data_IF_289657161101
#
_entry.id   IF_289657161101
#
_cell.length_a   1.000
_cell.length_b   1.000
_cell.length_c   1.000
_cell.angle_alpha   90.00
_cell.angle_beta   90.00
_cell.angle_gamma   90.00
#
_symmetry.space_group_name_H-M   'P 1'
#
loop_
_entity.id
_entity.type
_entity.pdbx_description
1 polymer ?
#
# COMPACT_ATOMS: atom_id res chain seq x y z
N UNK A 1 -18.62 9.06 -52.58
CA UNK A 1 -18.95 8.02 -51.75
C UNK A 1 -17.90 7.24 -51.10
N UNK A 2 -17.83 7.44 -49.86
CA UNK A 2 -17.07 6.80 -48.91
C UNK A 2 -17.53 5.48 -49.11
N UNK A 3 -16.96 4.48 -49.51
CA UNK A 3 -17.41 3.03 -48.92
C UNK A 3 -16.51 2.83 -47.68
N UNK A 4 -17.31 2.81 -46.31
CA UNK A 4 -16.66 2.46 -45.46
C UNK A 4 -16.34 1.17 -45.24
N UNK A 5 -15.47 0.46 -45.92
CA UNK A 5 -14.44 -0.65 -45.21
C UNK A 5 -14.72 -0.61 -43.62
N UNK A 6 -15.26 -0.99 -43.29
CA UNK A 6 -15.73 -1.54 -41.60
C UNK A 6 -15.12 -2.54 -41.38
N UNK A 7 -14.23 -2.52 -40.40
CA UNK A 7 -13.81 -4.02 -39.42
C UNK A 7 -14.91 -4.68 -39.09
N UNK A 8 -15.24 -5.76 -40.32
CA UNK A 8 -16.32 -6.57 -39.73
C UNK A 8 -15.89 -7.98 -38.54
N UNK A 9 -16.17 -7.32 -37.28
CA UNK A 9 -15.34 -8.86 -36.37
C UNK A 9 -15.92 -9.65 -36.78
N UNK A 10 -15.20 -10.92 -36.44
CA UNK A 10 -15.50 -12.27 -36.55
C UNK A 10 -16.58 -12.48 -36.69
N UNK A 11 -17.50 -11.95 -35.51
CA UNK A 11 -19.09 -12.59 -35.66
C UNK A 11 -19.53 -12.11 -36.40
N UNK A 12 -19.45 -10.98 -37.00
CA UNK A 12 -19.94 -10.36 -38.45
C UNK A 12 -20.34 -10.86 -39.75
N UNK A 13 -18.46 -11.19 -39.73
CA UNK A 13 -17.98 -12.27 -41.21
C UNK A 13 -18.59 -13.41 -40.76
N UNK A 14 -18.93 -13.94 -39.47
CA UNK A 14 -19.43 -15.78 -39.43
C UNK A 14 -21.18 -15.73 -40.14
N UNK A 15 -21.52 -14.44 -39.51
CA UNK A 15 -23.20 -14.58 -39.86
C UNK A 15 -23.30 -14.26 -41.32
N UNK A 16 -22.69 -13.34 -41.75
CA UNK A 16 -22.77 -13.26 -43.54
C UNK A 16 -22.35 -14.34 -43.97
N UNK A 17 -21.36 -15.64 -43.62
CA UNK A 17 -20.86 -16.48 -44.05
C UNK A 17 -21.98 -17.51 -43.75
N UNK A 18 -22.78 -17.82 -42.85
CA UNK A 18 -23.76 -18.61 -42.44
C UNK A 18 -24.49 -18.70 -43.34
N UNK A 19 -25.43 -17.34 -43.34
CA UNK A 19 -26.51 -17.27 -44.31
C UNK A 19 -26.46 -17.34 -45.73
N UNK A 20 -24.69 -17.29 -46.25
CA UNK A 20 -24.47 -17.35 -47.69
C UNK A 20 -24.56 -18.80 -47.70
N UNK A 21 -24.35 -19.52 -47.10
CA UNK A 21 -24.77 -21.50 -46.80
C UNK A 21 -26.22 -21.75 -46.58
N UNK A 22 -27.61 -21.01 -46.34
CA UNK A 22 -28.35 -21.11 -46.23
C UNK A 22 -28.82 -21.48 -44.54
N UNK A 23 -27.75 -21.84 -44.14
CA UNK A 23 -27.98 -21.65 -42.42
C UNK A 23 -27.92 -20.87 -41.02
N UNK A 24 -28.77 -21.00 -40.32
CA UNK A 24 -29.34 -20.18 -39.27
C UNK A 24 -28.00 -20.30 -38.60
N UNK A 25 -27.81 -18.48 -38.43
CA UNK A 25 -26.07 -17.78 -38.03
C UNK A 25 -26.69 -17.90 -36.67
N UNK A 26 -27.74 -17.73 -35.84
CA UNK A 26 -28.39 -17.67 -34.59
C UNK A 26 -27.90 -18.73 -33.83
N UNK A 27 -28.18 -20.26 -34.42
CA UNK A 27 -27.81 -21.53 -33.78
C UNK A 27 -26.42 -21.89 -34.27
N UNK A 28 -26.31 -21.42 -35.86
CA UNK A 28 -25.16 -22.27 -35.68
C UNK A 28 -23.69 -21.04 -35.62
N UNK A 29 -23.86 -19.88 -35.51
CA UNK A 29 -22.88 -19.42 -34.82
C UNK A 29 -22.46 -19.56 -33.77
N UNK A 30 -23.39 -19.96 -32.70
CA UNK A 30 -22.89 -19.97 -31.90
C UNK A 30 -21.94 -21.65 -31.53
N UNK A 31 -22.52 -22.61 -31.85
CA UNK A 31 -21.41 -23.63 -32.50
C UNK A 31 -20.38 -23.65 -32.84
N UNK A 32 -20.07 -22.84 -33.92
CA UNK A 32 -18.71 -22.28 -34.15
C UNK A 32 -18.14 -21.45 -33.23
N UNK A 33 -18.43 -20.35 -32.69
CA UNK A 33 -17.64 -20.10 -31.91
C UNK A 33 -17.08 -20.69 -30.33
N UNK A 34 -18.20 -21.57 -30.22
CA UNK A 34 -18.33 -22.04 -28.93
C UNK A 34 -16.96 -23.56 -29.15
N UNK A 35 -17.04 -24.23 -31.00
CA UNK A 35 -16.00 -25.07 -30.63
C UNK A 35 -14.81 -24.27 -31.25
N UNK A 36 -15.05 -23.29 -31.83
CA UNK A 36 -13.33 -22.68 -32.22
C UNK A 36 -12.60 -22.15 -30.62
N UNK A 37 -13.33 -21.74 -29.53
CA UNK A 37 -13.25 -21.13 -28.51
C UNK A 37 -12.74 -22.01 -27.31
N UNK A 38 -13.01 -23.81 -27.81
CA UNK A 38 -12.59 -24.63 -27.03
C UNK A 38 -11.11 -25.00 -27.30
N UNK A 39 -10.10 -24.89 -26.19
CA UNK A 39 -8.63 -24.57 -26.14
C UNK A 39 -8.24 -25.81 -25.60
N UNK A 40 -8.93 -26.83 -25.73
CA UNK A 40 -8.38 -28.33 -25.20
C UNK A 40 -8.09 -29.18 -26.43
N UNK A 41 -8.60 -28.58 -27.77
CA UNK A 41 -8.74 -29.31 -29.09
C UNK A 41 -7.12 -28.72 -29.96
N UNK A 42 -6.67 -28.83 -30.61
CA UNK A 42 -5.89 -28.15 -31.69
C UNK A 42 -6.60 -27.91 -32.54
N UNK A 43 -6.35 -26.81 -33.14
CA UNK A 43 -7.19 -25.84 -34.18
C UNK A 43 -7.77 -26.91 -35.41
N UNK A 44 -7.06 -27.34 -35.99
CA UNK A 44 -7.20 -28.56 -36.81
C UNK A 44 -8.54 -29.15 -36.96
N UNK A 45 -8.73 -29.82 -35.48
CA UNK A 45 -9.58 -30.67 -35.34
C UNK A 45 -10.60 -30.28 -34.94
N UNK A 46 -10.60 -29.00 -34.14
CA UNK A 46 -11.98 -28.23 -33.79
C UNK A 46 -12.40 -27.54 -35.01
N UNK A 47 -11.72 -27.10 -36.28
CA UNK A 47 -12.15 -26.45 -37.34
C UNK A 47 -12.73 -27.90 -38.33
N UNK A 48 -11.85 -29.14 -38.24
CA UNK A 48 -13.16 -30.05 -38.91
C UNK A 48 -13.97 -30.62 -38.00
N UNK A 49 -14.27 -30.73 -36.77
CA UNK A 49 -15.64 -30.40 -36.02
C UNK A 49 -16.79 -29.97 -36.53
N UNK A 50 -16.07 -28.16 -37.02
CA UNK A 50 -16.93 -27.32 -37.43
C UNK A 50 -17.44 -27.64 -38.95
N UNK A 51 -16.62 -28.14 -39.29
CA UNK A 51 -16.92 -28.35 -41.21
C UNK A 51 -17.75 -30.10 -41.06
N UNK A 52 -17.81 -30.70 -40.20
CA UNK A 52 -18.50 -31.98 -40.28
C UNK A 52 -19.81 -31.43 -39.79
N UNK A 53 -20.83 -30.64 -38.83
CA UNK A 53 -21.69 -30.45 -38.44
C UNK A 53 -22.03 -29.73 -39.56
N UNK A 54 -21.51 -28.74 -40.13
CA UNK A 54 -22.14 -27.26 -41.20
C UNK A 54 -22.39 -28.79 -42.65
N UNK A 55 -21.54 -29.33 -42.96
CA UNK A 55 -21.50 -30.59 -43.67
C UNK A 55 -22.74 -31.09 -43.70
N UNK A 56 -23.46 -31.89 -42.59
CA UNK A 56 -24.31 -32.55 -42.14
C UNK A 56 -25.72 -31.40 -42.29
N UNK A 57 -25.67 -30.24 -41.97
CA UNK A 57 -26.78 -29.12 -42.33
C UNK A 57 -27.02 -28.33 -43.41
N UNK A 58 -25.98 -28.14 -44.29
CA UNK A 58 -25.83 -27.67 -45.53
C UNK A 58 -26.55 -28.52 -46.47
N UNK A 59 -26.60 -27.56 -47.76
CA UNK A 59 -27.20 -28.28 -49.19
C UNK A 59 -26.16 -28.87 -49.58
N UNK A 60 -26.49 -30.08 -50.19
CA UNK A 60 -25.31 -30.72 -50.93
C UNK A 60 -24.55 -30.61 -51.90
N UNK A 61 -24.67 -29.34 -52.17
CA UNK A 61 -24.24 -27.88 -53.45
C UNK A 61 -23.25 -27.45 -52.73
N UNK A 62 -22.84 -27.24 -51.91
CA UNK A 62 -22.30 -26.19 -50.88
C UNK A 62 -20.76 -26.82 -50.76
N UNK A 63 -20.03 -25.98 -51.20
CA UNK A 63 -18.31 -26.16 -51.09
C UNK A 63 -18.02 -25.86 -49.74
N UNK A 64 -17.71 -26.41 -48.80
CA UNK A 64 -17.08 -26.00 -47.50
C UNK A 64 -15.64 -25.72 -47.65
N UNK A 65 -14.95 -26.48 -48.37
CA UNK A 65 -13.17 -26.01 -48.38
C UNK A 65 -13.13 -24.39 -48.53
N UNK A 66 -13.93 -23.55 -48.96
CA UNK A 66 -13.30 -21.95 -49.24
C UNK A 66 -14.01 -21.30 -47.52
N UNK A 67 -14.85 -22.50 -47.11
CA UNK A 67 -15.42 -21.87 -45.37
C UNK A 67 -14.22 -21.58 -44.44
N UNK A 68 -13.66 -23.79 -44.77
CA UNK A 68 -12.84 -23.76 -44.01
C UNK A 68 -11.31 -23.10 -43.93
N UNK A 69 -10.97 -22.78 -45.37
CA UNK A 69 -9.57 -21.54 -45.09
C UNK A 69 -9.97 -20.30 -44.39
N UNK A 70 -10.90 -19.66 -44.72
CA UNK A 70 -11.44 -18.66 -44.48
C UNK A 70 -11.40 -18.35 -42.92
N UNK A 71 -12.14 -19.52 -42.40
CA UNK A 71 -12.47 -20.17 -40.75
C UNK A 71 -10.82 -19.67 -40.25
N UNK A 72 -10.57 -20.66 -40.77
CA UNK A 72 -8.97 -20.59 -39.74
C UNK A 72 -7.96 -18.92 -40.11
N UNK A 73 -7.65 -18.71 -41.20
CA UNK A 73 -7.42 -17.32 -41.26
C UNK A 73 -8.56 -16.23 -40.57
N UNK A 74 -9.47 -15.94 -40.28
CA UNK A 74 -10.83 -15.33 -39.49
C UNK A 74 -10.40 -15.56 -38.38
N UNK A 75 -10.05 -17.10 -37.81
CA UNK A 75 -9.58 -17.12 -36.33
C UNK A 75 -8.34 -17.12 -35.56
N UNK A 76 -7.18 -17.24 -36.83
CA UNK A 76 -5.90 -16.64 -36.40
C UNK A 76 -5.84 -15.09 -36.33
N UNK A 77 -6.80 -13.87 -36.95
CA UNK A 77 -6.82 -13.31 -36.86
C UNK A 77 -7.19 -12.21 -35.51
N UNK A 78 -8.37 -13.29 -35.18
CA UNK A 78 -9.11 -12.71 -33.84
C UNK A 78 -8.22 -12.97 -32.23
N UNK A 79 -7.36 -14.20 -32.59
CA UNK A 79 -6.80 -14.54 -31.46
C UNK A 79 -5.63 -13.53 -31.45
N UNK A 80 -4.68 -13.07 -32.03
CA UNK A 80 -3.58 -12.66 -32.68
C UNK A 80 -3.82 -10.74 -31.95
N UNK A 81 -5.04 -10.12 -33.19
CA UNK A 81 -5.88 -9.51 -31.87
C UNK A 81 -6.47 -9.47 -30.79
N UNK A 82 -6.97 -10.00 -29.75
CA UNK A 82 -7.63 -10.39 -28.45
C UNK A 82 -5.73 -10.47 -27.96
N UNK A 83 -4.72 -11.12 -28.14
CA UNK A 83 -3.59 -11.43 -27.84
C UNK A 83 -3.03 -9.90 -27.58
N UNK A 84 -2.67 -8.99 -28.48
CA UNK A 84 -2.23 -7.85 -28.88
C UNK A 84 -3.40 -7.07 -27.84
N UNK A 85 -4.19 -7.04 -27.50
CA UNK A 85 -5.11 -5.99 -26.75
C UNK A 85 -5.05 -6.29 -25.38
N UNK A 86 -5.17 -8.01 -25.07
CA UNK A 86 -4.26 -8.31 -23.72
C UNK A 86 -3.07 -7.70 -23.23
N UNK A 87 -2.19 -7.54 -23.95
CA UNK A 87 -0.46 -7.32 -23.94
C UNK A 87 -0.75 -5.54 -23.44
N UNK A 88 -1.22 -5.00 -24.19
CA UNK A 88 -1.57 -3.31 -24.47
C UNK A 88 -2.37 -3.23 -22.72
N UNK A 89 -3.37 -3.63 -22.38
CA UNK A 89 -4.17 -3.80 -21.24
C UNK A 89 -2.73 -3.97 -20.28
N UNK A 90 -1.98 -5.46 -20.12
CA UNK A 90 -0.49 -5.76 -19.15
C UNK A 90 -0.03 -4.25 -18.85
N UNK A 91 0.87 -3.80 -20.13
CA UNK A 91 1.23 -2.90 -19.98
C UNK A 91 0.98 -1.71 -19.93
N UNK A 92 -0.38 -0.82 -19.95
CA UNK A 92 -1.38 -0.02 -19.46
C UNK A 92 -1.23 -0.57 -17.94
N UNK A 93 -1.91 -1.21 -17.35
CA UNK A 93 -2.13 -1.74 -15.67
C UNK A 93 -0.34 -1.60 -15.21
N UNK A 94 0.79 -2.33 -15.78
CA UNK A 94 2.07 -2.31 -15.14
C UNK A 94 2.95 -0.57 -15.46
N UNK A 95 2.14 0.40 -16.30
CA UNK A 95 2.57 1.78 -16.42
C UNK A 95 2.18 2.31 -15.02
N UNK A 96 0.45 2.38 -15.00
CA UNK A 96 -0.30 3.00 -13.58
C UNK A 96 0.53 2.05 -12.28
N UNK A 97 0.39 1.17 -12.38
CA UNK A 97 1.52 0.20 -10.99
C UNK A 97 2.95 1.03 -10.73
N UNK A 98 3.57 1.19 -11.47
CA UNK A 98 4.86 1.95 -11.59
C UNK A 98 4.77 3.35 -11.41
N UNK A 99 3.60 4.30 -11.93
CA UNK A 99 3.58 5.40 -11.54
C UNK A 99 3.30 5.66 -10.08
N UNK A 100 2.30 5.52 -10.02
CA UNK A 100 1.56 5.26 -8.33
C UNK A 100 2.97 5.04 -7.49
N UNK A 101 3.98 3.89 -7.63
CA UNK A 101 4.70 3.42 -6.94
C UNK A 101 6.45 5.06 -6.77
N UNK A 102 6.08 5.58 -7.96
CA UNK A 102 6.74 6.48 -7.73
C UNK A 102 6.26 7.75 -7.31
N UNK A 103 5.19 7.53 -7.89
CA UNK A 103 4.27 9.31 -6.77
C UNK A 103 4.84 8.53 -5.01
N UNK A 104 4.49 7.62 -4.77
CA UNK A 104 4.74 6.76 -3.54
C UNK A 104 6.22 7.49 -2.83
N UNK A 105 6.62 6.72 -3.72
CA UNK A 105 8.26 7.35 -3.42
C UNK A 105 8.61 8.76 -3.04
N UNK A 106 7.99 9.20 -4.07
CA UNK A 106 8.26 11.26 -3.81
C UNK A 106 7.57 11.59 -2.80
N UNK A 107 6.35 11.25 -2.36
CA UNK A 107 5.57 11.45 -1.24
C UNK A 107 6.63 11.10 0.23
N UNK A 108 7.13 10.18 0.07
CA UNK A 108 7.98 9.30 1.47
C UNK A 108 9.07 10.31 1.49
N UNK A 109 9.95 10.79 0.40
CA UNK A 109 10.82 11.61 0.36
C UNK A 109 10.61 12.89 0.90
N UNK A 110 9.53 13.29 0.41
CA UNK A 110 8.88 14.68 0.47
C UNK A 110 8.93 14.67 2.51
N UNK A 111 8.16 13.85 3.07
CA UNK A 111 7.65 13.51 4.01
C UNK A 111 8.88 13.25 4.83
N UNK A 112 9.97 12.71 4.51
CA UNK A 112 11.25 12.27 5.46
C UNK A 112 12.44 13.96 5.05
N UNK A 113 11.92 14.50 4.67
CA UNK A 113 12.63 16.03 4.26
C UNK A 113 12.24 16.86 4.97
N UNK A 114 10.68 16.98 5.19
CA UNK A 114 9.89 18.01 5.60
C UNK A 114 9.98 17.32 7.12
N UNK A 115 10.18 16.17 7.71
CA UNK A 115 10.73 15.73 9.44
C UNK A 115 11.72 16.18 9.63
N UNK A 116 12.98 15.84 8.70
CA UNK A 116 14.96 16.55 8.83
C UNK A 116 14.64 18.00 8.78
N UNK A 117 13.96 18.53 8.24
CA UNK A 117 13.82 20.29 8.50
C UNK A 117 13.55 20.58 9.82
N UNK A 118 12.27 19.89 10.27
CA UNK A 118 11.87 20.11 11.50
C UNK A 118 12.55 19.90 12.62
N UNK A 119 13.47 18.70 12.29
CA UNK A 119 14.19 18.32 13.47
C UNK A 119 15.32 19.71 13.57
N UNK A 120 15.93 19.80 12.52
CA UNK A 120 17.03 20.80 12.55
C UNK A 120 16.32 21.87 12.92
N UNK A 121 15.18 22.46 12.58
CA UNK A 121 14.36 23.96 13.21
C UNK A 121 14.60 24.06 14.68
N UNK A 122 14.07 22.10 15.19
CA UNK A 122 13.84 22.14 16.80
C UNK A 122 15.38 22.44 17.77
N UNK A 123 16.90 21.83 16.83
CA UNK A 123 17.99 22.10 17.20
C UNK A 123 18.30 23.67 17.72
N UNK A 124 17.97 24.00 16.36
CA UNK A 124 18.66 25.53 16.06
C UNK A 124 17.67 26.16 17.08
N UNK A 125 16.59 26.16 17.12
CA UNK A 125 15.58 27.00 18.41
C UNK A 125 16.34 27.10 19.45
N UNK A 126 16.69 25.35 19.87
CA UNK A 126 16.71 25.38 21.43
C UNK A 126 18.93 25.64 21.50
N UNK A 127 19.56 25.67 20.09
CA UNK A 127 20.60 26.11 20.78
C UNK A 127 20.58 27.90 21.10
N UNK A 128 19.61 28.59 19.78
CA UNK A 128 19.24 29.88 20.27
C UNK A 128 18.86 30.28 21.75
N UNK A 129 17.71 29.83 22.21
CA UNK A 129 17.35 29.68 23.29
C UNK A 129 18.45 29.31 24.42
N UNK A 130 19.45 28.17 24.54
CA UNK A 130 20.52 28.20 25.25
C UNK A 130 21.86 29.35 25.11
N UNK A 131 22.02 30.24 23.83
CA UNK A 131 22.96 30.79 23.73
C UNK A 131 22.06 32.50 24.52
N UNK A 132 20.91 32.82 24.09
CA UNK A 132 20.33 33.74 24.77
C UNK A 132 19.80 33.77 26.51
N UNK A 133 19.58 32.62 26.74
CA UNK A 133 20.03 32.48 28.14
C UNK A 133 21.55 32.66 28.93
N UNK A 134 22.48 32.40 28.06
CA UNK A 134 23.61 32.13 28.86
C UNK A 134 24.23 34.06 28.51
N UNK A 135 23.88 34.70 27.53
CA UNK A 135 23.96 36.02 27.24
C UNK A 135 23.41 36.98 28.29
N UNK A 136 21.78 36.19 28.80
CA UNK A 136 21.07 36.85 30.00
C UNK A 136 21.74 36.77 31.29
N UNK A 137 22.47 35.46 31.60
CA UNK A 137 23.19 35.18 32.32
C UNK A 137 24.59 35.96 32.47
N UNK A 138 25.18 36.14 31.53
CA UNK A 138 26.07 36.91 31.78
C UNK A 138 25.72 38.57 32.09
N UNK A 139 25.05 38.93 31.78
CA UNK A 139 24.85 40.55 31.67
C UNK A 139 24.04 40.55 33.07
N UNK A 140 23.60 39.56 33.63
CA UNK A 140 22.82 39.94 35.22
C UNK A 140 24.01 39.74 36.23
N UNK A 141 24.86 38.83 35.88
CA UNK A 141 25.96 38.78 36.57
C UNK A 141 25.72 37.46 38.07
N UNK A 142 24.99 36.19 37.83
CA UNK A 142 24.57 35.53 38.38
C UNK A 142 25.56 34.42 37.97
N UNK A 143 26.65 34.40 39.32
CA UNK A 143 27.38 33.46 39.10
C UNK A 143 26.38 32.13 39.73
N UNK A 144 26.60 31.06 39.02
CA UNK A 144 26.17 29.56 39.37
C UNK A 144 25.61 29.59 40.62
N UNK A 145 24.77 29.51 41.50
CA UNK A 145 25.02 28.14 42.35
C UNK A 145 25.58 27.24 41.91
N UNK A 146 26.05 26.74 43.00
CA UNK A 146 26.99 25.34 42.44
C UNK A 146 26.10 24.22 42.49
N UNK A 147 26.22 23.91 41.44
CA UNK A 147 25.62 22.70 41.20
C UNK A 147 26.62 21.03 41.06
N UNK A 148 25.97 19.90 41.52
CA UNK A 148 26.36 18.53 41.73
C UNK A 148 27.26 18.23 40.32
N UNK A 149 27.85 17.31 39.94
CA UNK A 149 28.47 16.79 38.38
C UNK A 149 27.33 16.28 37.52
N UNK A 150 25.60 16.06 38.35
CA UNK A 150 25.04 15.32 37.80
C UNK A 150 24.13 16.60 37.23
N UNK A 151 24.47 18.10 37.93
CA UNK A 151 22.99 19.15 37.36
C UNK A 151 22.62 19.46 38.20
N UNK A 152 22.27 18.88 39.31
CA UNK A 152 21.09 19.25 40.37
C UNK A 152 21.94 20.69 40.90
N UNK A 153 21.16 21.59 41.46
CA UNK A 153 21.63 22.32 42.40
C UNK A 153 22.10 21.98 43.95
N UNK A 154 23.20 22.65 44.27
CA UNK A 154 23.71 22.14 46.00
C UNK A 154 22.58 22.71 47.14
N UNK A 155 22.05 22.22 47.94
CA UNK A 155 22.02 22.69 49.02
C UNK A 155 22.52 24.09 49.81
N UNK A 156 22.13 24.92 49.70
CA UNK A 156 23.28 26.13 50.41
C UNK A 156 23.64 25.64 52.11
N UNK A 157 25.00 25.73 52.13
CA UNK A 157 25.56 25.33 53.51
C UNK A 157 24.60 26.05 54.76
N UNK A 158 24.11 25.13 55.80
CA UNK A 158 23.15 25.50 56.91
C UNK A 158 23.99 26.53 57.47
N UNK A 159 23.59 27.42 57.99
CA UNK A 159 24.24 28.10 59.29
C UNK A 159 22.75 28.48 60.25
N UNK A 160 22.95 27.28 61.09
CA UNK A 160 21.97 27.79 62.38
C UNK A 160 20.67 28.55 62.18
N UNK A 161 19.53 27.53 62.79
CA UNK A 161 18.72 27.60 63.49
C UNK A 161 17.16 28.79 63.25
N UNK A 162 16.19 28.29 63.04
CA UNK A 162 15.12 29.26 62.31
C UNK A 162 14.00 27.77 62.62
N UNK A 163 13.30 27.52 64.25
CA UNK A 163 12.60 26.90 64.64
C UNK A 163 11.54 27.81 64.83
N UNK A 164 10.69 27.64 63.73
CA UNK A 164 8.90 27.85 63.96
C UNK A 164 8.23 28.55 62.92
N UNK A 165 7.22 27.69 62.09
CA UNK A 165 6.13 28.26 61.53
C UNK A 165 5.17 26.64 60.88
N UNK A 166 4.66 26.28 61.77
CA UNK A 166 3.46 25.22 61.80
C UNK A 166 2.36 26.26 61.97
N UNK A 167 1.18 26.33 60.94
CA UNK A 167 -0.29 26.98 61.41
C UNK A 167 0.07 28.48 60.97
N UNK A 168 -0.06 29.18 59.74
CA UNK A 168 -0.71 30.12 59.70
C UNK A 168 -1.03 30.45 57.56
N UNK A 169 -1.45 29.31 57.00
CA UNK A 169 -1.54 29.33 55.49
C UNK A 169 -2.65 29.43 55.31
N UNK A 170 -3.33 29.30 55.59
CA UNK A 170 -5.13 29.23 55.29
C UNK A 170 -5.91 30.20 54.98
N UNK A 171 -4.98 31.30 55.57
CA UNK A 171 -5.77 32.60 55.25
C UNK A 171 -5.51 33.76 54.67
N UNK A 172 -4.08 33.52 53.85
CA UNK A 172 -2.86 34.58 53.33
C UNK A 172 -3.63 33.87 51.44
N UNK A 173 -3.69 32.84 51.30
CA UNK A 173 -4.27 32.33 50.13
C UNK A 173 -5.30 33.06 49.31
N UNK A 174 -6.49 33.42 50.01
CA UNK A 174 -7.17 34.00 49.89
C UNK A 174 -7.23 35.41 48.83
N UNK A 175 -6.34 36.15 49.63
CA UNK A 175 -5.61 37.19 49.35
C UNK A 175 -4.80 37.83 47.99
N UNK A 176 -3.89 36.21 47.84
CA UNK A 176 -2.97 36.50 46.72
C UNK A 176 -3.12 35.46 45.50
N UNK A 177 -4.53 34.51 45.63
CA UNK A 177 -4.55 33.83 44.77
C UNK A 177 -4.03 32.36 45.55
N UNK A 178 -5.20 31.19 44.55
CA UNK A 178 -4.40 29.81 44.86
C UNK A 178 -2.83 30.00 44.05
N UNK A 179 -2.06 29.19 44.78
CA UNK A 179 -0.65 28.40 44.32
C UNK A 179 -0.33 27.69 43.50
N UNK A 180 -0.69 28.38 42.28
CA UNK A 180 -0.77 27.69 41.08
C UNK A 180 0.54 26.53 40.69
N UNK A 181 1.56 27.04 40.93
CA UNK A 181 2.76 26.67 40.90
C UNK A 181 2.71 25.22 41.52
N UNK A 182 2.48 25.24 42.69
CA UNK A 182 2.40 23.72 43.10
C UNK A 182 1.89 22.76 42.52
N UNK A 183 0.56 23.06 42.25
CA UNK A 183 -0.74 22.92 41.46
C UNK A 183 0.17 22.12 39.46
N UNK A 184 0.91 23.14 39.20
CA UNK A 184 1.45 22.87 37.39
C UNK A 184 2.45 22.04 37.48
N UNK A 185 3.15 22.07 38.69
CA UNK A 185 4.50 21.15 39.24
C UNK A 185 3.93 19.67 39.49
N UNK A 186 2.70 19.32 39.80
CA UNK A 186 2.48 18.21 40.36
C UNK A 186 2.12 17.35 39.28
N UNK A 187 1.07 18.14 38.31
CA UNK A 187 0.40 17.71 37.28
C UNK A 187 1.66 17.64 35.79
N UNK A 188 2.50 18.36 36.15
CA UNK A 188 3.81 18.07 34.65
C UNK A 188 4.38 16.78 35.14
N UNK A 189 4.96 16.48 36.50
CA UNK A 189 5.09 14.97 37.54
C UNK A 189 4.42 14.15 36.78
N UNK A 190 3.13 14.42 37.44
CA UNK A 190 1.98 13.25 37.10
C UNK A 190 1.95 12.82 35.13
N UNK A 191 1.45 14.38 34.74
CA UNK A 191 1.70 13.11 33.40
C UNK A 191 3.22 12.96 32.74
N UNK A 192 3.90 13.45 33.15
CA UNK A 192 5.80 12.35 32.79
C UNK A 192 5.27 11.24 33.02
N UNK A 193 5.10 11.26 34.36
CA UNK A 193 4.83 9.73 34.87
C UNK A 193 4.05 8.79 33.65
N UNK A 194 2.68 9.45 33.38
CA UNK A 194 1.65 8.48 32.60
C UNK A 194 2.16 8.64 31.11
N UNK A 195 3.14 9.67 30.76
CA UNK A 195 3.81 9.53 29.28
C UNK A 195 4.86 8.17 29.14
N UNK A 196 5.47 7.84 30.08
CA UNK A 196 6.44 6.93 30.42
C UNK A 196 6.00 5.79 30.66
N UNK A 197 4.54 5.29 31.44
CA UNK A 197 3.66 4.36 31.40
C UNK A 197 2.88 3.80 30.01
N UNK A 198 2.59 4.94 29.05
CA UNK A 198 2.04 5.01 27.74
C UNK A 198 2.84 4.54 26.87
N UNK A 199 4.00 4.79 26.69
CA UNK A 199 5.39 4.87 25.90
C UNK A 199 6.09 3.41 26.29
N UNK A 200 6.66 2.92 27.65
CA UNK A 200 6.76 1.46 28.08
C UNK A 200 5.36 0.35 27.65
N UNK A 201 4.18 0.39 27.76
CA UNK A 201 3.25 0.21 27.58
C UNK A 201 3.18 -0.19 25.58
N UNK A 202 3.12 0.59 25.30
CA UNK A 202 3.15 0.62 23.55
C UNK A 202 4.28 -0.10 22.93
N UNK A 203 5.68 0.15 23.58
CA UNK A 203 6.75 -0.45 23.13
C UNK A 203 6.86 -1.90 23.75
N UNK A 204 6.65 -2.39 24.73
CA UNK A 204 5.54 -3.81 25.48
C UNK A 204 4.67 -4.66 24.04
N UNK A 205 3.94 -3.79 23.92
CA UNK A 205 3.22 -4.26 22.76
C UNK A 205 3.70 -4.60 21.48
N UNK A 206 4.78 -3.30 21.22
CA UNK A 206 5.00 -3.61 19.55
C UNK A 206 6.35 -5.26 19.55
N UNK A 207 7.03 -4.86 20.98
CA UNK A 207 7.84 -6.20 21.02
C UNK A 207 7.22 -7.41 20.80
N UNK A 208 6.02 -7.33 21.28
CA UNK A 208 4.79 -8.55 21.17
C UNK A 208 4.14 -9.23 20.20
N UNK A 209 3.88 -8.48 19.20
CA UNK A 209 3.42 -8.23 17.90
C UNK A 209 4.61 -8.86 17.26
N UNK A 210 5.53 -8.01 17.13
CA UNK A 210 7.05 -8.60 16.45
C UNK A 210 7.43 -9.89 16.96
N UNK A 211 7.27 -10.90 18.02
CA UNK A 211 7.50 -11.79 18.30
C UNK A 211 6.34 -12.54 17.45
N UNK A 212 5.16 -12.95 17.57
CA UNK A 212 4.19 -13.35 17.06
C UNK A 212 4.54 -13.59 15.71
N UNK A 213 4.69 -12.12 14.86
CA UNK A 213 4.84 -12.54 13.62
C UNK A 213 5.99 -12.77 13.40
N UNK A 214 7.65 -13.25 13.50
CA UNK A 214 8.26 -13.71 13.24
C UNK A 214 8.00 -15.00 13.69
N UNK A 215 7.08 -15.78 14.60
CA UNK A 215 6.73 -16.92 14.76
C UNK A 215 5.50 -17.58 13.75
N UNK A 216 5.04 -16.72 13.08
CA UNK A 216 4.24 -16.90 12.24
C UNK A 216 5.36 -16.76 10.77
N UNK A 217 5.79 -16.02 10.53
CA UNK A 217 6.87 -16.16 9.27
C UNK A 217 7.32 -17.54 9.45
N UNK A 218 8.47 -17.76 10.17
CA UNK A 218 8.97 -19.14 10.21
C UNK A 218 7.84 -20.38 10.18
N UNK A 219 7.02 -20.86 10.65
CA UNK A 219 5.78 -21.79 10.43
C UNK A 219 5.39 -21.60 9.20
N UNK A 220 5.23 -20.17 8.37
CA UNK A 220 5.23 -20.60 7.28
C UNK A 220 6.18 -20.95 6.51
N UNK A 221 7.35 -20.09 6.51
CA UNK A 221 8.59 -21.31 5.88
C UNK A 221 8.76 -22.83 6.11
N UNK A 222 8.32 -23.25 7.33
CA UNK A 222 8.32 -24.35 7.59
C UNK A 222 7.22 -25.20 6.98
N UNK A 223 5.99 -24.92 6.51
CA UNK A 223 5.06 -25.42 5.77
C UNK A 223 5.34 -25.45 4.51
N UNK A 224 5.92 -24.50 3.73
CA UNK A 224 6.36 -23.97 2.32
C UNK A 224 7.61 -24.74 1.88
N UNK A 225 8.89 -25.02 3.11
CA UNK A 225 9.26 -26.30 3.26
C UNK A 225 8.74 -28.29 3.30
N UNK A 226 7.59 -28.09 3.68
CA UNK A 226 7.16 -29.20 3.54
C UNK A 226 6.35 -29.36 2.05
N UNK A 227 5.17 -28.89 2.06
CA UNK A 227 4.82 -28.32 0.56
C UNK A 227 6.05 -28.93 -0.73
N UNK A 228 7.11 -28.38 -1.27
CA UNK A 228 7.92 -28.57 -2.15
C UNK A 228 8.48 -29.58 -1.76
N UNK A 229 8.64 -30.49 -0.78
CA UNK A 229 9.29 -31.53 -0.70
C UNK A 229 8.49 -33.05 -0.90
N UNK A 230 6.86 -32.38 -0.52
CA UNK A 230 6.01 -33.69 -1.19
C UNK A 230 6.04 -33.73 -2.86
N UNK A 231 6.49 -32.57 -3.49
CA UNK A 231 6.16 -32.66 -5.17
C UNK A 231 7.01 -33.29 -5.80
N UNK A 232 8.38 -32.88 -4.73
CA UNK A 232 9.51 -33.72 -5.50
C UNK A 232 9.78 -35.46 -5.13
N UNK A 233 9.17 -35.64 -4.86
CA UNK A 233 8.63 -37.18 -4.59
C UNK A 233 7.78 -37.91 -5.40
N UNK A 234 7.14 -37.65 -5.89
CA UNK A 234 5.61 -38.22 -6.92
C UNK A 234 6.45 -38.21 -8.19
#
# INVERSE_FOLDING_TARGET
MAEGGGDSSFDTWLVDKLDALGLDAEVYGGYVTGIMGDEDNPQEERIESVIEILSGAAEEDNDLGEFRSALNERWDMKVEHEEKEKEAAKAAKQKEMDSKKEEERRQVEEADKARRAKADKRVQRSAEEQAERARLLGEYGYDSDPVDEEGNPLPPEEGGDGEGGSSAGDSLGEAYGKNLNKERVREEVAAKREAIKKTHHATALQNKIALEADKMRKEMAKNARKTTKGERKR
#
